data_IF_206802778403
#
_entry.id   IF_206802778403
#
_cell.length_a   1.000
_cell.length_b   1.000
_cell.length_c   1.000
_cell.angle_alpha   90.00
_cell.angle_beta   90.00
_cell.angle_gamma   90.00
#
_symmetry.space_group_name_H-M   'P 1'
#
loop_
_entity.id
_entity.type
_entity.pdbx_description
1 polymer ?
#
# COMPACT_ATOMS: atom_id res chain seq x y z
N UNK A 1 41.88 -27.35 10.31
CA UNK A 1 40.84 -27.98 10.94
C UNK A 1 40.09 -27.43 9.59
N UNK A 2 39.21 -28.85 10.05
CA UNK A 2 38.52 -29.33 8.30
C UNK A 2 38.01 -28.11 7.01
N UNK A 3 37.45 -26.76 7.56
CA UNK A 3 37.19 -25.66 6.62
C UNK A 3 37.92 -24.58 6.63
N UNK A 4 39.40 -24.72 6.87
CA UNK A 4 40.37 -23.28 6.64
C UNK A 4 41.19 -23.75 5.58
N UNK A 5 40.87 -22.64 4.21
CA UNK A 5 41.65 -22.31 2.76
C UNK A 5 43.27 -22.12 2.81
N UNK A 6 43.74 -21.30 4.14
CA UNK A 6 45.25 -20.74 4.32
C UNK A 6 45.24 -21.01 5.46
N UNK A 7 46.83 -20.83 5.39
CA UNK A 7 48.08 -20.82 6.84
C UNK A 7 47.25 -19.33 7.76
N UNK A 8 46.51 -18.56 7.19
CA UNK A 8 46.31 -17.34 8.27
C UNK A 8 44.56 -17.77 8.68
N UNK A 9 44.30 -19.16 8.99
CA UNK A 9 43.06 -19.41 9.69
C UNK A 9 41.68 -18.84 8.84
N UNK A 10 41.31 -18.28 7.51
CA UNK A 10 40.73 -17.97 6.47
C UNK A 10 39.75 -19.06 6.20
N UNK A 11 38.55 -18.72 6.15
CA UNK A 11 37.97 -19.82 5.58
C UNK A 11 37.16 -19.59 4.05
N UNK A 12 36.74 -20.32 3.22
CA UNK A 12 36.50 -19.91 1.67
C UNK A 12 35.08 -19.60 1.87
N UNK A 13 34.28 -18.16 1.34
CA UNK A 13 33.00 -18.14 1.01
C UNK A 13 32.46 -19.09 0.24
N UNK A 14 31.31 -18.69 -0.36
CA UNK A 14 30.30 -19.47 -1.08
C UNK A 14 31.01 -19.59 -2.67
N UNK A 15 31.74 -18.88 -3.15
CA UNK A 15 32.06 -18.63 -3.99
C UNK A 15 33.89 -19.32 -4.43
N UNK A 16 34.35 -20.38 -3.04
CA UNK A 16 35.28 -21.02 -3.09
C UNK A 16 36.76 -19.90 -2.90
N UNK A 17 36.15 -18.63 -2.60
CA UNK A 17 37.36 -17.75 -2.57
C UNK A 17 37.87 -17.87 -1.03
N UNK A 18 38.85 -17.87 -0.98
CA UNK A 18 39.58 -17.97 0.59
C UNK A 18 39.73 -16.43 1.59
N UNK A 19 38.80 -16.65 2.17
CA UNK A 19 38.40 -14.80 2.92
C UNK A 19 37.79 -13.94 2.33
N UNK A 20 36.84 -14.54 1.37
CA UNK A 20 35.87 -13.72 0.64
C UNK A 20 34.66 -13.22 1.41
N UNK A 21 33.85 -12.42 1.48
CA UNK A 21 32.88 -11.95 1.96
C UNK A 21 31.60 -12.49 1.55
N UNK A 22 31.35 -13.15 0.30
CA UNK A 22 30.28 -14.17 -0.60
C UNK A 22 29.74 -14.79 0.64
N UNK A 23 28.18 -14.52 0.49
CA UNK A 23 27.53 -15.37 1.23
C UNK A 23 26.15 -16.12 0.30
N UNK A 24 25.86 -17.16 0.44
CA UNK A 24 24.62 -18.01 -0.23
C UNK A 24 23.36 -17.06 0.30
N UNK A 25 22.45 -16.37 -0.29
CA UNK A 25 21.58 -16.23 -0.36
C UNK A 25 19.99 -16.97 0.12
N UNK A 26 18.58 -16.38 0.12
CA UNK A 26 17.74 -17.38 0.47
C UNK A 26 17.22 -18.19 -0.54
N UNK A 27 17.45 -17.82 -1.98
CA UNK A 27 17.72 -18.83 -2.70
C UNK A 27 18.37 -19.70 -3.38
N UNK A 28 19.76 -19.79 -2.34
CA UNK A 28 20.90 -20.98 -2.82
C UNK A 28 21.74 -20.32 -3.60
N UNK A 29 21.60 -19.01 -4.40
CA UNK A 29 22.71 -18.85 -4.58
C UNK A 29 23.66 -17.73 -4.24
N UNK A 30 25.08 -18.34 -4.59
CA UNK A 30 26.35 -17.34 -3.56
C UNK A 30 26.46 -15.88 -4.50
N UNK A 31 26.32 -14.57 -3.01
CA UNK A 31 26.17 -13.35 -4.15
C UNK A 31 25.19 -13.12 -5.07
N UNK A 32 23.86 -13.93 -5.01
CA UNK A 32 22.87 -14.08 -5.55
C UNK A 32 22.02 -12.16 -5.25
N UNK A 33 21.03 -12.04 -5.73
CA UNK A 33 20.78 -10.63 -5.77
C UNK A 33 19.67 -10.34 -4.56
N UNK A 34 19.21 -12.16 -4.26
CA UNK A 34 18.51 -12.48 -3.02
C UNK A 34 17.39 -12.89 -3.98
N UNK A 35 15.88 -12.99 -2.69
CA UNK A 35 14.69 -13.19 -2.84
C UNK A 35 14.04 -11.76 -3.89
N UNK A 36 13.04 -12.29 -5.05
CA UNK A 36 12.60 -11.06 -5.81
C UNK A 36 11.22 -11.23 -4.74
N UNK A 37 10.59 -10.08 -4.53
CA UNK A 37 8.80 -9.42 -3.91
C UNK A 37 7.87 -9.89 -4.95
N UNK A 38 7.21 -10.40 -4.76
CA UNK A 38 5.92 -10.95 -5.42
C UNK A 38 4.94 -10.20 -4.84
N UNK A 39 4.79 -9.50 -3.51
CA UNK A 39 3.43 -8.82 -3.19
C UNK A 39 3.27 -9.72 -2.03
N UNK A 40 2.34 -9.44 -0.80
CA UNK A 40 1.79 -9.95 -0.39
C UNK A 40 2.23 -10.81 0.79
N UNK A 41 3.63 -10.09 1.07
CA UNK A 41 4.63 -10.84 1.96
C UNK A 41 5.38 -12.57 1.44
N UNK A 42 4.97 -12.22 -0.04
CA UNK A 42 5.75 -13.43 -0.71
C UNK A 42 6.77 -13.34 -1.58
N UNK A 43 7.99 -14.42 -1.23
CA UNK A 43 8.98 -13.65 -1.82
C UNK A 43 9.86 -14.86 -2.64
N UNK A 44 10.39 -15.24 -3.89
CA UNK A 44 10.61 -15.90 -4.75
C UNK A 44 11.93 -15.99 -5.05
N UNK A 45 12.31 -16.64 -5.88
CA UNK A 45 13.54 -16.51 -6.46
C UNK A 45 13.88 -15.71 -7.48
N UNK A 46 12.98 -15.86 -8.91
CA UNK A 46 12.66 -14.85 -9.59
C UNK A 46 10.85 -14.55 -10.04
N UNK A 47 11.13 -13.08 -10.66
CA UNK A 47 9.53 -12.71 -10.91
C UNK A 47 8.27 -13.43 -11.75
N UNK A 48 9.00 -14.77 -12.23
CA UNK A 48 8.34 -15.65 -13.19
C UNK A 48 7.61 -16.86 -12.25
N UNK A 49 8.44 -16.78 -11.05
CA UNK A 49 7.75 -18.10 -10.17
C UNK A 49 6.45 -17.38 -8.86
N UNK A 50 6.73 -15.87 -8.83
CA UNK A 50 5.99 -15.18 -8.55
C UNK A 50 4.32 -15.56 -8.81
N UNK A 51 3.53 -15.61 -7.85
CA UNK A 51 1.80 -16.42 -7.43
C UNK A 51 1.20 -15.20 -8.30
N UNK A 52 0.33 -15.03 -9.38
CA UNK A 52 -0.75 -14.07 -9.97
C UNK A 52 -1.62 -13.55 -8.76
N UNK A 53 -1.91 -14.14 -7.58
CA UNK A 53 -2.90 -14.10 -6.52
C UNK A 53 -2.40 -14.49 -5.59
N UNK A 54 -2.72 -13.55 -4.64
CA UNK A 54 -1.78 -12.78 -3.08
C UNK A 54 -3.71 -13.11 -2.13
N UNK A 55 -2.84 -13.16 -0.54
CA UNK A 55 -3.87 -12.96 0.23
C UNK A 55 -2.99 -11.93 1.47
N UNK A 56 -4.12 -11.45 1.68
CA UNK A 56 -3.49 -9.76 2.58
C UNK A 56 -5.02 -9.61 3.58
N UNK A 57 -4.90 -8.89 4.56
CA UNK A 57 -5.48 -8.44 5.38
C UNK A 57 -5.52 -7.19 6.24
N UNK A 58 -6.75 -6.09 6.15
CA UNK A 58 -6.59 -5.13 6.60
C UNK A 58 -6.84 -4.57 7.48
N UNK A 59 -6.18 -4.39 8.75
CA UNK A 59 -6.43 -4.08 10.49
C UNK A 59 -7.91 -2.62 10.10
N UNK A 60 -8.88 -2.80 10.18
CA UNK A 60 -9.82 -1.83 11.00
C UNK A 60 -9.79 -1.85 12.23
N UNK A 61 -9.92 -0.31 12.53
CA UNK A 61 -10.37 -0.09 14.20
C UNK A 61 -12.07 0.11 14.08
N UNK A 62 -12.57 -0.45 15.16
CA UNK A 62 -14.23 0.57 15.21
C UNK A 62 -14.45 1.82 15.50
N UNK A 63 -15.54 2.11 14.05
CA UNK A 63 -15.97 3.16 13.94
C UNK A 63 -15.88 3.17 12.01
N UNK A 64 -15.63 3.99 11.41
CA UNK A 64 -15.35 4.35 10.11
C UNK A 64 -13.92 4.12 9.96
N UNK A 65 -13.78 3.49 8.66
CA UNK A 65 -12.27 3.18 8.64
C UNK A 65 -11.98 3.38 7.01
N UNK A 66 -11.25 5.09 6.22
CA UNK A 66 -10.77 4.80 4.94
C UNK A 66 -10.11 4.25 4.35
N UNK A 67 -10.39 3.61 3.63
CA UNK A 67 -9.66 2.38 2.70
C UNK A 67 -9.25 2.42 1.52
N UNK A 68 -8.71 1.67 0.97
CA UNK A 68 -8.46 1.14 -0.25
C UNK A 68 -7.97 -0.27 -0.37
N UNK A 69 -8.11 -0.87 -1.72
CA UNK A 69 -7.39 -2.02 -2.39
C UNK A 69 -7.08 -1.75 -3.38
N UNK A 70 -5.43 -2.59 -3.09
CA UNK A 70 -4.62 -2.44 -4.65
C UNK A 70 -4.67 -4.24 -4.81
N UNK A 71 -5.48 -5.13 -4.46
CA UNK A 71 -5.78 -6.68 -5.08
C UNK A 71 -7.05 -6.64 -4.82
N UNK A 72 -7.98 -7.41 -5.42
CA UNK A 72 -9.12 -7.72 -5.51
C UNK A 72 -9.44 -9.35 -5.87
N UNK A 73 -10.45 -9.75 -5.09
CA UNK A 73 -10.92 -11.26 -5.93
C UNK A 73 -11.36 -11.39 -6.99
N UNK A 74 -11.36 -12.63 -7.90
CA UNK A 74 -12.20 -12.63 -9.28
C UNK A 74 -13.76 -12.31 -8.90
N UNK A 75 -14.38 -12.27 -7.89
CA UNK A 75 -15.50 -12.00 -7.57
C UNK A 75 -15.46 -11.01 -6.99
N UNK A 76 -15.60 -9.67 -7.34
CA UNK A 76 -15.39 -8.19 -6.33
C UNK A 76 -16.79 -7.73 -5.69
N UNK A 77 -17.83 -8.56 -5.59
CA UNK A 77 -18.88 -8.69 -4.92
C UNK A 77 -18.59 -8.08 -3.68
N UNK A 78 -19.77 -7.27 -3.26
CA UNK A 78 -19.39 -7.04 -1.63
C UNK A 78 -19.62 -7.63 -0.75
N UNK A 79 -20.60 -8.76 -1.17
CA UNK A 79 -20.78 -9.83 -0.17
C UNK A 79 -19.12 -10.97 0.00
N UNK A 80 -18.98 -10.73 -1.27
CA UNK A 80 -17.31 -12.17 -1.15
C UNK A 80 -16.35 -10.42 -0.36
N UNK A 81 -15.90 -9.91 -0.99
CA UNK A 81 -15.14 -8.92 -0.27
C UNK A 81 -15.52 -9.02 1.11
N UNK A 82 -16.62 -8.62 1.57
CA UNK A 82 -16.63 -8.16 3.24
C UNK A 82 -17.01 -9.45 3.62
N UNK A 83 -16.52 -10.63 3.32
CA UNK A 83 -16.98 -11.83 3.88
C UNK A 83 -16.15 -11.95 5.48
N UNK A 84 -14.75 -11.99 5.43
CA UNK A 84 -14.68 -12.45 6.45
C UNK A 84 -14.31 -11.42 7.76
N UNK A 85 -15.47 -10.41 7.35
CA UNK A 85 -15.98 -9.36 8.47
C UNK A 85 -17.59 -9.07 8.85
N UNK A 86 -18.25 -10.22 8.38
CA UNK A 86 -19.21 -10.11 8.64
C UNK A 86 -19.96 -10.54 9.84
N UNK A 87 -21.15 -9.62 10.15
CA UNK A 87 -21.09 -9.65 11.48
C UNK A 87 -20.49 -8.52 12.43
N UNK A 88 -19.36 -7.90 11.72
CA UNK A 88 -18.74 -6.17 12.04
C UNK A 88 -19.17 -5.36 11.65
N UNK A 89 -18.95 -5.62 10.00
CA UNK A 89 -19.77 -4.50 9.09
C UNK A 89 -20.96 -3.90 8.73
N UNK A 90 -20.78 -2.61 9.25
CA UNK A 90 -22.12 -2.18 9.53
C UNK A 90 -22.68 -0.95 8.43
N UNK A 91 -21.82 -0.70 7.39
CA UNK A 91 -21.99 0.58 5.98
C UNK A 91 -20.96 0.09 5.81
N UNK A 92 -20.56 0.33 4.18
CA UNK A 92 -19.73 0.55 3.38
C UNK A 92 -20.03 2.08 2.62
N UNK A 93 -19.38 3.05 2.26
CA UNK A 93 -20.17 4.21 1.80
C UNK A 93 -18.44 4.45 0.34
N UNK A 94 -18.66 4.55 -0.78
CA UNK A 94 -18.37 5.32 -1.72
C UNK A 94 -18.10 6.32 -2.34
N UNK A 95 -17.59 6.41 -3.12
CA UNK A 95 -17.89 8.23 -4.40
C UNK A 95 -19.68 8.65 -3.99
N UNK A 96 -19.82 8.99 -3.60
CA UNK A 96 -21.93 9.49 -4.13
C UNK A 96 -22.52 8.08 -3.98
N UNK A 97 -22.01 6.93 -3.08
CA UNK A 97 -22.78 5.39 -3.41
C UNK A 97 -22.67 5.14 -1.71
N UNK A 98 -23.24 4.23 -1.72
CA UNK A 98 -23.26 3.29 -0.52
C UNK A 98 -23.99 2.40 -0.17
N UNK A 99 -23.89 1.29 0.54
CA UNK A 99 -24.23 0.04 0.96
C UNK A 99 -24.64 -0.49 2.55
N UNK A 100 -25.19 -0.95 2.96
CA UNK A 100 -25.57 -1.53 4.61
C UNK A 100 -25.75 -3.02 4.16
N UNK A 101 -25.09 -4.23 5.17
CA UNK A 101 -25.66 -5.16 5.46
C UNK A 101 -26.90 -5.42 6.29
N UNK A 102 -28.23 -6.23 5.47
CA UNK A 102 -28.99 -6.13 6.48
C UNK A 102 -29.28 -7.78 6.92
N UNK A 103 -30.06 -7.88 7.78
CA UNK A 103 -30.30 -9.22 8.03
C UNK A 103 -30.40 -10.40 7.59
N UNK A 104 -31.85 -10.10 6.56
CA UNK A 104 -32.80 -10.70 6.30
C UNK A 104 -32.56 -10.66 4.18
N UNK A 105 -32.15 -9.50 3.69
CA UNK A 105 -32.41 -9.32 2.25
C UNK A 105 -30.41 -9.15 2.03
N UNK A 106 -30.03 -9.54 2.64
CA UNK A 106 -28.12 -9.12 2.12
C UNK A 106 -28.12 -8.00 2.30
N UNK A 107 -27.30 -7.43 1.41
CA UNK A 107 -26.50 -5.51 1.16
C UNK A 107 -27.34 -5.13 0.58
N UNK A 108 -27.95 -3.98 1.21
CA UNK A 108 -29.08 -2.91 0.69
C UNK A 108 -27.74 -1.68 0.05
N UNK A 109 -28.33 -1.44 -0.66
CA UNK A 109 -27.53 -0.33 -1.17
C UNK A 109 -27.31 -0.28 -2.87
N UNK A 110 -26.48 0.53 -3.36
CA UNK A 110 -26.24 0.93 -4.70
C UNK A 110 -24.68 0.31 -4.85
N UNK A 111 -23.69 0.41 -3.83
CA UNK A 111 -22.71 -0.68 -4.14
C UNK A 111 -22.84 -2.42 -4.28
N UNK A 112 -22.82 -2.72 -5.21
CA UNK A 112 -22.93 -4.26 -5.39
C UNK A 112 -21.77 -5.02 -5.58
N UNK A 113 -20.98 -4.38 -6.27
CA UNK A 113 -19.44 -4.71 -6.48
C UNK A 113 -18.30 -3.54 -5.76
N UNK A 114 -17.12 -4.23 -5.24
CA UNK A 114 -16.11 -3.42 -5.10
C UNK A 114 -15.17 -2.98 -6.19
N UNK A 115 -15.09 -1.14 -6.68
CA UNK A 115 -14.04 -1.10 -7.89
C UNK A 115 -12.77 -1.08 -6.90
N UNK A 116 -12.00 -1.70 -8.22
CA UNK A 116 -10.16 -1.29 -7.56
C UNK A 116 -9.66 -0.70 -7.25
N UNK A 117 -10.14 0.82 -8.22
CA UNK A 117 -9.95 2.43 -8.46
C UNK A 117 -10.84 3.53 -7.39
N UNK A 118 -11.29 2.65 -6.84
CA UNK A 118 -12.12 3.73 -6.00
C UNK A 118 -11.65 4.00 -4.52
N UNK A 119 -11.72 3.87 -3.28
CA UNK A 119 -11.26 4.26 -1.71
C UNK A 119 -12.94 4.11 -1.27
N UNK A 120 -13.39 3.44 -0.24
CA UNK A 120 -14.29 3.45 0.77
C UNK A 120 -14.12 3.42 2.04
N UNK A 121 -15.11 4.37 2.53
CA UNK A 121 -15.30 4.45 4.45
C UNK A 121 -15.55 2.78 4.49
N UNK A 122 -15.32 2.22 5.18
CA UNK A 122 -15.78 1.05 6.00
C UNK A 122 -15.86 1.43 7.42
N UNK A 123 -17.17 0.71 7.72
CA UNK A 123 -17.96 1.20 9.12
C UNK A 123 -17.96 0.16 9.40
N UNK A 124 -17.12 -0.42 11.02
CA UNK A 124 -17.36 -1.64 11.60
C UNK A 124 -17.83 -1.06 12.82
N UNK A 125 -18.27 -2.04 13.92
CA UNK A 125 -18.95 -1.63 15.35
C UNK A 125 -17.87 -2.30 16.07
N UNK A 126 -16.98 -3.25 16.00
CA UNK A 126 -15.91 -3.42 16.82
C UNK A 126 -14.28 -3.71 16.09
N UNK A 127 -13.41 -3.41 16.32
CA UNK A 127 -12.21 -3.80 15.79
C UNK A 127 -11.90 -5.37 15.22
N UNK A 128 -11.77 -5.35 13.72
CA UNK A 128 -11.47 -6.38 13.07
C UNK A 128 -10.42 -6.53 12.09
N UNK A 129 -10.29 -7.30 11.45
CA UNK A 129 -9.46 -7.84 10.55
C UNK A 129 -9.92 -8.26 8.72
N UNK A 130 -10.24 -7.00 8.00
CA UNK A 130 -10.81 -7.49 6.70
C UNK A 130 -9.75 -8.65 5.76
N UNK A 131 -9.86 -9.68 6.07
CA UNK A 131 -8.91 -9.96 4.83
C UNK A 131 -9.51 -10.52 3.35
N UNK A 132 -9.15 -10.47 2.33
CA UNK A 132 -8.96 -10.79 0.68
C UNK A 132 -7.89 -11.84 0.65
N UNK A 133 -8.43 -12.97 0.12
CA UNK A 133 -7.93 -14.15 -0.27
C UNK A 133 -8.18 -14.29 -1.99
N UNK A 134 -6.94 -15.01 -2.57
CA UNK A 134 -7.02 -15.31 -4.55
C UNK A 134 -6.99 -13.55 -4.92
N UNK A 135 -6.44 -12.69 -3.97
CA UNK A 135 -6.61 -11.40 -4.73
C UNK A 135 -5.59 -11.28 -5.71
N UNK A 136 -6.30 -10.35 -7.37
CA UNK A 136 -5.28 -10.50 -8.33
C UNK A 136 -4.78 -9.23 -8.19
N UNK A 137 -3.74 -8.94 -8.15
CA UNK A 137 -3.17 -7.10 -7.68
C UNK A 137 -3.37 -6.33 -9.21
N UNK A 138 -3.55 -5.20 -8.35
CA UNK A 138 -3.82 -3.97 -9.33
C UNK A 138 -2.42 -3.64 -10.41
N UNK A 139 -2.88 -3.55 -11.71
CA UNK A 139 -2.23 -2.61 -13.03
C UNK A 139 -1.25 -1.44 -12.12
N UNK A 140 0.02 -1.12 -12.42
CA UNK A 140 0.92 -0.40 -11.58
C UNK A 140 0.64 0.82 -12.92
N UNK A 141 -0.13 0.49 -14.05
CA UNK A 141 -0.02 1.52 -15.47
C UNK A 141 -1.50 1.91 -15.01
N UNK A 142 -2.07 1.76 -13.87
CA UNK A 142 -3.56 2.16 -13.86
C UNK A 142 -4.05 3.63 -13.89
N UNK A 143 -4.95 3.98 -15.13
CA UNK A 143 -4.99 5.21 -15.08
C UNK A 143 -6.26 5.55 -14.56
N UNK A 144 -6.39 6.64 -13.63
CA UNK A 144 -7.78 7.19 -12.43
C UNK A 144 -8.48 8.73 -13.93
N UNK A 145 -9.75 8.37 -14.51
CA UNK A 145 -10.28 9.67 -14.75
C UNK A 145 -11.41 10.19 -13.68
N UNK A 146 -10.17 11.13 -12.97
CA UNK A 146 -10.91 11.91 -12.37
C UNK A 146 -11.96 13.35 -13.09
N UNK A 147 -12.53 13.93 -12.13
CA UNK A 147 -13.67 14.71 -12.43
C UNK A 147 -13.06 15.92 -11.41
N UNK A 148 -13.15 17.06 -11.95
CA UNK A 148 -13.04 18.34 -11.13
C UNK A 148 -14.03 18.22 -9.83
N UNK A 149 -13.05 18.59 -8.70
CA UNK A 149 -13.44 18.38 -7.05
C UNK A 149 -12.99 17.26 -6.65
N UNK A 150 -13.66 16.96 -5.70
CA UNK A 150 -12.84 15.46 -4.83
C UNK A 150 -13.15 14.28 -5.48
N UNK A 151 -12.64 13.58 -5.90
CA UNK A 151 -12.64 12.03 -6.03
C UNK A 151 -12.30 11.59 -5.33
N UNK A 152 -12.69 10.07 -4.89
CA UNK A 152 -12.89 9.17 -3.63
C UNK A 152 -11.71 7.92 -4.71
N UNK A 153 -10.12 7.57 -4.26
CA UNK A 153 -9.40 6.69 -5.28
C UNK A 153 -8.92 5.99 -4.29
N UNK A 154 -8.60 4.31 -5.03
CA UNK A 154 -7.82 3.52 -4.32
C UNK A 154 -5.91 4.27 -4.80
N UNK A 155 -5.08 3.61 -4.04
CA UNK A 155 -3.57 3.46 -4.26
C UNK A 155 -3.67 2.12 -4.56
N UNK A 156 -2.91 1.97 -6.21
CA UNK A 156 -2.84 1.00 -7.06
C UNK A 156 -1.87 0.17 -6.33
N UNK A 157 -0.78 0.37 -5.52
CA UNK A 157 0.64 -0.84 -5.29
C UNK A 157 0.58 -0.43 -3.43
N UNK A 158 0.95 -2.13 -2.94
CA UNK A 158 0.65 -1.99 -1.54
C UNK A 158 2.15 -1.17 -1.08
N UNK A 159 2.99 -0.67 -1.64
CA UNK A 159 3.89 0.55 -1.20
C UNK A 159 3.53 1.51 -0.74
N UNK A 160 4.33 2.20 -0.12
CA UNK A 160 4.15 3.58 0.69
C UNK A 160 5.22 4.82 -0.54
N UNK A 161 4.50 5.44 -1.05
CA UNK A 161 5.32 6.26 -1.72
C UNK A 161 4.60 7.58 -1.55
N UNK A 162 6.24 8.77 -1.40
CA UNK A 162 5.62 9.97 -0.91
C UNK A 162 4.32 11.01 -1.73
N UNK A 163 3.81 11.77 -1.45
CA UNK A 163 2.73 12.47 -2.39
C UNK A 163 3.04 13.00 -3.00
N UNK A 164 4.31 13.57 -2.78
CA UNK A 164 5.04 14.38 -4.68
C UNK A 164 5.80 13.89 -5.18
N UNK A 165 5.74 12.26 -5.27
CA UNK A 165 6.60 11.50 -6.07
C UNK A 165 5.55 10.62 -6.52
N UNK A 166 4.05 9.72 -5.94
CA UNK A 166 3.33 9.63 -6.69
C UNK A 166 2.66 10.07 -7.33
N UNK A 167 2.31 11.73 -7.42
CA UNK A 167 1.51 12.00 -8.55
C UNK A 167 2.69 12.97 -9.89
N UNK A 168 2.55 12.66 -10.81
CA UNK A 168 3.34 12.74 -12.11
C UNK A 168 2.93 13.97 -12.05
N UNK A 169 4.15 14.67 -12.66
CA UNK A 169 4.71 15.87 -12.48
C UNK A 169 3.73 16.77 -13.72
N UNK A 170 2.89 16.61 -14.93
CA UNK A 170 2.18 16.65 -15.71
C UNK A 170 0.53 17.05 -14.79
N UNK A 171 -0.03 16.16 -13.99
CA UNK A 171 -1.05 15.84 -13.43
C UNK A 171 -1.03 17.11 -11.73
N UNK A 172 0.11 17.07 -11.33
CA UNK A 172 0.55 17.64 -9.90
C UNK A 172 -0.17 18.83 -9.98
N UNK A 173 0.59 19.62 -11.09
CA UNK A 173 -0.09 21.34 -10.63
C UNK A 173 -1.87 21.20 -10.86
N UNK A 174 -2.40 20.31 -10.94
CA UNK A 174 -4.00 20.21 -11.10
C UNK A 174 -4.61 20.06 -9.76
N UNK A 175 -3.50 18.90 -9.05
CA UNK A 175 -4.07 18.58 -7.81
C UNK A 175 -3.93 19.57 -6.78
N UNK A 176 -4.81 19.79 -6.04
CA UNK A 176 -4.63 21.17 -4.98
C UNK A 176 -4.50 20.64 -3.39
N UNK A 177 -5.11 19.38 -3.45
CA UNK A 177 -5.31 19.07 -2.22
C UNK A 177 -5.34 17.25 -1.65
N UNK A 178 -4.84 16.70 -1.36
CA UNK A 178 -4.95 15.17 -0.82
C UNK A 178 -5.20 15.29 1.03
N UNK A 179 -6.93 14.24 0.66
CA UNK A 179 -6.99 13.88 2.01
C UNK A 179 -7.12 12.31 2.59
N UNK A 180 -6.53 11.91 3.81
CA UNK A 180 -6.98 10.54 4.00
C UNK A 180 -7.49 10.42 5.46
N UNK A 181 -7.93 9.33 6.12
CA UNK A 181 -8.18 9.00 7.28
C UNK A 181 -7.01 9.69 8.24
N UNK A 182 -7.22 10.68 8.78
CA UNK A 182 -6.17 11.36 9.95
C UNK A 182 -5.47 12.24 9.36
N UNK A 183 -5.21 12.44 8.35
CA UNK A 183 -4.25 13.35 7.33
C UNK A 183 -4.71 14.20 6.06
N UNK A 184 -4.05 15.34 6.07
CA UNK A 184 -4.47 15.83 4.97
C UNK A 184 -2.86 16.93 4.62
N UNK A 185 -2.95 16.76 2.86
CA UNK A 185 -1.97 17.75 2.23
C UNK A 185 -2.38 18.83 1.42
N UNK A 186 -1.86 19.71 1.04
CA UNK A 186 -2.97 20.70 0.32
C UNK A 186 -1.07 21.18 -0.32
N UNK A 187 -1.30 21.91 -1.99
CA UNK A 187 -0.45 21.94 -2.83
C UNK A 187 -0.19 23.66 -2.43
N UNK A 188 0.71 24.35 -2.01
CA UNK A 188 0.75 25.53 -1.95
C UNK A 188 2.11 26.04 -2.23
N UNK A 189 2.02 26.95 -3.71
CA UNK A 189 3.66 27.38 -4.51
C UNK A 189 4.13 26.18 -4.95
N UNK A 190 3.69 25.17 -5.27
CA UNK A 190 4.46 23.56 -6.06
C UNK A 190 5.00 22.54 -4.73
N UNK A 191 4.70 23.25 -3.57
CA UNK A 191 5.17 22.66 -2.19
C UNK A 191 4.03 22.04 -1.60
N UNK A 192 4.36 20.69 -1.09
CA UNK A 192 2.92 20.06 -0.44
C UNK A 192 3.03 19.80 0.96
N UNK A 193 1.81 20.67 1.59
CA UNK A 193 2.27 21.18 3.17
C UNK A 193 1.08 20.77 4.14
N UNK A 194 1.20 19.79 5.01
CA UNK A 194 -0.19 19.40 5.53
C UNK A 194 0.63 18.51 6.33
N UNK A 195 -0.65 17.35 7.19
CA UNK A 195 0.17 16.03 7.83
C UNK A 195 -0.02 14.86 6.88
N UNK A 196 0.01 14.97 5.71
CA UNK A 196 0.19 13.53 4.53
C UNK A 196 1.29 13.87 4.29
N UNK A 197 2.35 13.02 4.76
CA UNK A 197 3.83 13.06 4.24
C UNK A 197 3.44 11.90 2.78
N UNK A 198 3.18 10.77 2.58
CA UNK A 198 2.30 9.63 1.86
C UNK A 198 1.58 8.51 1.46
N UNK A 199 1.21 8.23 0.67
CA UNK A 199 0.41 7.32 0.14
C UNK A 199 0.57 5.87 0.52
N UNK A 200 -0.27 5.33 0.66
CA UNK A 200 -0.22 3.46 1.51
C UNK A 200 -0.84 2.90 0.87
N UNK A 201 -0.76 1.76 0.44
CA UNK A 201 -1.73 1.07 0.21
C UNK A 201 -3.33 0.53 0.74
N UNK A 202 -2.95 1.02 1.81
CA UNK A 202 -4.67 0.30 3.05
C UNK A 202 -4.96 1.39 3.13
N UNK A 203 -4.88 2.68 2.90
CA UNK A 203 -6.01 3.64 2.94
C UNK A 203 -6.34 4.45 1.69
N UNK A 204 -7.91 4.82 2.01
CA UNK A 204 -8.55 5.48 0.56
C UNK A 204 -7.94 6.96 0.57
N UNK A 205 -8.17 7.52 -0.31
CA UNK A 205 -7.63 9.27 -1.00
C UNK A 205 -8.90 9.80 -1.47
N UNK A 206 -8.96 11.20 -0.90
CA UNK A 206 -9.89 12.19 -1.62
C UNK A 206 -8.76 13.06 -2.45
N UNK A 207 -8.34 13.25 -3.81
CA UNK A 207 -8.09 13.35 -4.51
C UNK A 207 -8.64 14.92 -5.20
N UNK A 208 -8.26 15.98 -4.52
CA UNK A 208 -9.22 17.38 -4.91
C UNK A 208 -8.44 17.94 -6.44
N UNK A 209 -8.98 18.05 -7.41
CA UNK A 209 -8.71 18.52 -8.62
C UNK A 209 -9.09 19.65 -9.36
N UNK A 210 -8.56 20.64 -10.02
CA UNK A 210 -9.17 21.55 -10.62
C UNK A 210 -9.90 22.16 -11.62
N UNK A 211 -10.00 20.58 -12.57
CA UNK A 211 -10.26 20.53 -14.04
C UNK A 211 -9.97 18.88 -13.54
N UNK A 212 -11.30 18.26 -14.91
CA UNK A 212 -11.12 17.20 -14.99
C UNK A 212 -9.76 16.71 -15.54
N UNK A 213 -9.09 15.35 -15.47
CA UNK A 213 -7.70 14.92 -15.68
C UNK A 213 -7.77 13.39 -15.68
N UNK A 214 -6.95 12.92 -16.41
CA UNK A 214 -6.19 11.27 -16.53
C UNK A 214 -5.38 11.73 -14.88
N UNK A 215 -5.36 10.50 -14.16
CA UNK A 215 -4.48 10.46 -13.44
C UNK A 215 -3.44 9.25 -13.27
N UNK A 216 -2.49 8.92 -13.81
CA UNK A 216 -1.80 7.94 -13.54
C UNK A 216 -0.65 8.28 -11.85
N UNK A 217 -0.57 7.23 -10.91
CA UNK A 217 -0.56 7.17 -10.30
C UNK A 217 1.83 6.75 -10.45
N UNK A 218 2.51 7.13 -9.74
CA UNK A 218 4.23 6.95 -10.51
C UNK A 218 5.11 6.68 -9.07
N UNK A 219 6.23 5.90 -9.25
CA UNK A 219 6.93 5.59 -8.47
C UNK A 219 6.36 4.33 -7.26
N UNK A 220 5.69 3.86 -7.26
CA UNK A 220 4.94 2.64 -6.70
C UNK A 220 5.52 1.73 -6.61
N UNK A 221 7.25 1.83 -6.13
CA UNK A 221 7.94 0.40 -6.09
C UNK A 221 8.83 0.90 -5.07
N UNK A 222 9.26 -0.49 -3.82
CA UNK A 222 10.03 -0.43 -2.73
C UNK A 222 11.00 1.16 -2.64
N UNK A 223 10.93 1.13 -1.57
CA UNK A 223 11.47 2.22 -0.86
C UNK A 223 12.34 1.74 0.09
N UNK A 224 13.65 1.03 0.07
CA UNK A 224 14.62 0.79 1.66
C UNK A 224 14.19 1.75 3.05
N UNK A 225 14.04 0.44 3.63
CA UNK A 225 14.35 0.85 5.58
C UNK A 225 15.41 2.26 5.84
N UNK A 226 15.71 3.19 5.27
CA UNK A 226 16.42 3.98 5.28
C UNK A 226 15.93 5.39 5.15
N UNK A 227 14.55 6.16 5.67
CA UNK A 227 14.29 7.31 5.16
C UNK A 227 15.08 8.19 6.29
N UNK A 228 15.93 9.03 5.22
CA UNK A 228 16.30 10.17 5.65
C UNK A 228 15.49 11.41 5.75
N UNK A 229 15.37 11.93 7.28
CA UNK A 229 14.34 13.28 7.62
C UNK A 229 15.54 14.76 7.23
N UNK A 230 14.78 15.47 6.50
CA UNK A 230 15.07 16.74 5.84
C UNK A 230 14.25 17.32 7.29
N UNK A 231 15.85 17.98 8.20
CA UNK A 231 14.94 18.40 9.25
C UNK A 231 15.24 20.08 8.91
N UNK A 232 14.14 20.92 9.21
CA UNK A 232 14.15 22.30 8.89
C UNK A 232 14.52 22.89 10.23
N UNK A 233 14.84 24.84 10.19
CA UNK A 233 14.54 25.39 11.31
C UNK A 233 13.46 25.89 12.08
N UNK A 234 13.40 25.25 13.25
CA UNK A 234 11.46 25.38 13.80
C UNK A 234 11.15 24.21 14.49
N UNK A 235 9.55 23.93 14.41
CA UNK A 235 9.16 23.01 14.94
C UNK A 235 8.72 22.18 13.73
N UNK A 236 9.78 20.92 14.02
CA UNK A 236 8.88 20.16 13.06
C UNK A 236 8.01 18.51 13.47
N UNK A 237 7.19 18.57 12.96
CA UNK A 237 6.58 17.22 13.28
C UNK A 237 6.83 15.51 12.48
N UNK A 238 7.38 15.14 13.08
CA UNK A 238 7.40 13.95 12.47
C UNK A 238 6.95 12.57 13.11
N UNK A 239 6.54 11.89 12.31
CA UNK A 239 5.78 10.50 11.95
C UNK A 239 6.32 9.91 12.51
N UNK A 240 6.89 8.49 13.44
CA UNK A 240 7.93 7.44 13.60
C UNK A 240 6.87 6.47 13.16
N UNK A 241 7.09 5.42 12.18
CA UNK A 241 6.78 4.53 11.69
C UNK A 241 6.56 3.29 12.41
N UNK A 242 6.58 2.80 13.42
CA UNK A 242 6.67 1.73 14.11
C UNK A 242 5.96 1.53 15.05
N UNK A 243 5.47 0.68 15.38
CA UNK A 243 4.32 -0.10 16.34
C UNK A 243 5.38 -0.73 17.97
N UNK A 244 6.44 -0.68 17.40
CA UNK A 244 7.03 -0.81 19.16
C UNK A 244 8.05 0.08 19.78
N UNK A 245 8.71 0.30 20.94
CA UNK A 245 9.13 1.03 21.32
C UNK A 245 10.86 1.09 21.10
N UNK A 246 11.43 2.14 20.31
CA UNK A 246 13.07 1.76 20.24
C UNK A 246 13.47 2.80 21.50
N UNK A 247 14.32 1.56 22.27
CA UNK A 247 14.91 1.99 23.32
C UNK A 247 16.18 2.92 23.33
N UNK A 248 16.65 3.91 23.78
CA UNK A 248 17.56 4.35 23.72
C UNK A 248 19.20 3.75 24.17
#
# INVERSE_FOLDING_TARGET
PEDECDCNENIEDCAGVCGGDALIDECGECGGPGAYYCGGGIYECNEIDCPDIIDYCLDLHSGANLISFYALPDSSTIGNVMSSIDGFVTGVIGEGVATSPHPVLGWIGSITNIDILSGYWVIVDDACSLCINDALLTDQETEYNLHSGANLISFPSEDTVTVGYALPDDIESYVTGVITEGGASTQINGEWLGSLASLSSSKGYWIIVQSDANLCLEDALLIDPGTEYNVHTGANLISFPSEDTVTV
#
